data_IF_365287201929
#
_entry.id   IF_365287201929
#
_cell.length_a   1.000
_cell.length_b   1.000
_cell.length_c   1.000
_cell.angle_alpha   90.00
_cell.angle_beta   90.00
_cell.angle_gamma   90.00
#
_symmetry.space_group_name_H-M   'P 1'
#
loop_
_entity.id
_entity.type
_entity.pdbx_description
1 polymer ?
#
# COMPACT_ATOMS: atom_id res chain seq x y z
N UNK A 1 13.31 2.70 19.46
CA UNK A 1 12.89 3.14 18.16
C UNK A 1 12.71 5.02 18.58
N UNK A 2 13.45 5.96 18.38
CA UNK A 2 13.07 6.73 18.09
C UNK A 2 12.88 7.62 16.65
N UNK A 3 12.61 9.00 16.48
CA UNK A 3 12.23 9.19 15.53
C UNK A 3 13.61 9.70 14.45
N UNK A 4 14.94 9.69 15.01
CA UNK A 4 16.20 9.95 14.70
C UNK A 4 16.69 8.16 14.37
N UNK A 5 16.32 7.64 14.89
CA UNK A 5 16.70 6.08 14.83
C UNK A 5 15.92 5.58 13.92
N UNK A 6 14.92 6.09 13.42
CA UNK A 6 13.93 5.51 12.06
C UNK A 6 14.33 5.82 11.01
N UNK A 7 14.71 7.41 11.33
CA UNK A 7 14.93 7.91 9.93
C UNK A 7 16.48 7.43 9.35
N UNK A 8 17.29 6.85 10.10
CA UNK A 8 18.60 6.56 10.15
C UNK A 8 18.27 5.18 9.64
N UNK A 9 17.08 3.99 10.06
CA UNK A 9 16.85 2.82 9.59
C UNK A 9 16.11 2.83 8.10
N UNK A 10 15.46 3.81 7.80
CA UNK A 10 14.84 4.26 6.60
C UNK A 10 16.27 4.27 5.31
N UNK A 11 16.45 5.00 5.87
CA UNK A 11 18.01 5.68 4.84
C UNK A 11 18.88 4.04 4.61
N UNK A 12 18.77 3.91 5.62
CA UNK A 12 19.92 2.59 5.29
C UNK A 12 19.17 1.24 4.41
N UNK A 13 18.06 1.20 5.05
CA UNK A 13 17.19 0.24 4.00
C UNK A 13 17.08 0.39 2.90
N UNK A 14 17.04 1.79 2.52
CA UNK A 14 16.64 2.03 1.20
C UNK A 14 18.40 1.94 0.18
N UNK A 15 19.58 2.56 1.09
CA UNK A 15 20.69 1.99 0.52
C UNK A 15 21.08 1.17 0.49
N UNK A 16 20.63 -0.19 0.99
CA UNK A 16 21.00 -1.58 1.33
C UNK A 16 20.15 -2.25 -0.04
N UNK A 17 18.96 -1.69 -0.13
CA UNK A 17 17.81 -2.25 -1.21
C UNK A 17 18.59 -2.03 -3.14
N UNK A 18 19.33 -0.42 -2.76
CA UNK A 18 19.45 0.07 -3.96
C UNK A 18 20.88 -0.31 -4.58
N UNK A 19 21.86 -1.16 -3.03
CA UNK A 19 23.25 -1.83 -3.50
C UNK A 19 22.88 -2.89 -3.67
N UNK A 20 21.97 -3.91 -3.57
CA UNK A 20 21.38 -5.02 -3.63
C UNK A 20 20.52 -5.21 -5.24
N UNK A 21 19.96 -4.66 -5.38
CA UNK A 21 19.27 -4.56 -6.57
C UNK A 21 18.94 -3.58 -7.46
N UNK A 22 19.94 -2.72 -7.44
CA UNK A 22 20.37 -1.97 -8.18
C UNK A 22 19.14 -1.11 -8.66
N UNK A 23 18.09 -0.53 -7.69
CA UNK A 23 17.09 0.19 -8.17
C UNK A 23 16.93 0.63 -6.44
N UNK A 24 16.73 2.35 -6.38
CA UNK A 24 16.13 2.89 -5.22
C UNK A 24 14.81 2.76 -4.88
N UNK A 25 14.14 2.33 -4.01
CA UNK A 25 12.88 1.62 -3.89
C UNK A 25 12.35 3.61 -3.31
N UNK A 26 11.59 3.71 -4.20
CA UNK A 26 10.15 5.03 -4.12
C UNK A 26 8.93 5.29 -3.08
N UNK A 27 8.59 3.72 -2.75
CA UNK A 27 7.23 3.74 -2.23
C UNK A 27 8.09 2.83 -0.54
N UNK A 28 6.74 2.71 0.21
CA UNK A 28 7.56 2.64 1.20
C UNK A 28 6.46 1.68 2.48
N UNK A 29 6.24 0.41 2.98
CA UNK A 29 5.21 0.11 3.52
C UNK A 29 4.89 -0.25 5.03
N UNK A 30 4.13 0.20 6.15
CA UNK A 30 4.47 -0.12 7.27
C UNK A 30 4.04 -1.45 7.80
N UNK A 31 5.37 -1.70 8.29
CA UNK A 31 5.42 -3.20 8.86
C UNK A 31 3.78 -3.31 10.02
N UNK A 32 3.25 -4.19 9.60
CA UNK A 32 1.73 -4.23 10.04
C UNK A 32 0.67 -3.12 10.38
N UNK A 33 1.04 -1.89 9.63
CA UNK A 33 0.15 -1.03 9.59
C UNK A 33 0.84 0.19 10.70
N UNK A 34 1.73 -0.45 11.55
CA UNK A 34 2.62 0.46 12.59
C UNK A 34 3.70 2.03 11.90
N UNK A 35 2.62 2.96 11.86
CA UNK A 35 3.39 4.20 11.88
C UNK A 35 3.57 5.08 12.83
N UNK A 36 3.87 4.78 13.96
CA UNK A 36 4.43 5.44 15.30
C UNK A 36 5.86 4.64 16.10
N UNK A 37 6.59 5.63 16.52
CA UNK A 37 8.01 5.29 17.23
C UNK A 37 7.81 5.53 18.70
N UNK A 38 8.88 5.15 19.71
CA UNK A 38 8.51 5.49 21.00
C UNK A 38 7.17 5.00 21.83
N UNK A 39 7.01 5.43 22.88
CA UNK A 39 6.10 4.85 24.19
C UNK A 39 5.54 5.88 24.94
N UNK A 40 4.51 5.91 25.55
CA UNK A 40 3.42 6.98 26.18
C UNK A 40 3.83 8.30 26.06
N UNK A 41 4.34 9.34 26.74
CA UNK A 41 4.50 10.42 26.41
C UNK A 41 5.21 11.08 24.94
N UNK A 42 6.11 9.64 24.69
CA UNK A 42 7.08 10.06 23.67
C UNK A 42 6.56 9.05 22.48
N UNK A 43 5.58 8.33 22.41
CA UNK A 43 4.72 8.10 21.45
C UNK A 43 4.94 8.92 19.82
N UNK A 44 5.31 9.11 18.82
CA UNK A 44 5.35 10.02 17.91
C UNK A 44 4.88 9.26 16.39
N UNK A 45 4.54 10.07 15.94
CA UNK A 45 4.56 9.35 14.53
C UNK A 45 5.55 9.87 13.06
N UNK A 46 6.01 8.55 12.64
CA UNK A 46 7.14 8.86 11.82
C UNK A 46 6.53 8.93 10.21
N UNK A 47 5.18 9.51 9.90
CA UNK A 47 4.72 9.53 8.81
C UNK A 47 5.68 10.64 8.08
N UNK A 48 5.95 11.94 8.37
CA UNK A 48 6.76 12.64 8.17
C UNK A 48 7.79 12.42 7.60
N UNK A 49 8.94 11.41 8.24
CA UNK A 49 9.73 11.00 8.00
C UNK A 49 9.84 9.69 6.40
N UNK A 50 8.73 9.46 6.58
CA UNK A 50 8.21 8.45 4.98
C UNK A 50 7.89 9.86 3.90
N UNK A 51 7.10 10.62 4.56
CA UNK A 51 6.45 11.63 3.24
C UNK A 51 7.82 12.31 2.39
N UNK A 52 8.77 12.49 3.65
CA UNK A 52 10.54 13.32 2.85
C UNK A 52 10.82 12.20 2.25
N UNK A 53 10.96 10.97 1.72
CA UNK A 53 11.69 9.99 1.73
C UNK A 53 10.81 9.21 0.36
N UNK A 54 9.47 9.30 0.05
CA UNK A 54 8.95 8.09 -0.25
C UNK A 54 7.69 9.07 -1.07
N UNK A 55 7.51 8.63 -2.25
CA UNK A 55 6.21 9.11 -3.02
C UNK A 55 4.94 8.49 -2.36
N UNK A 56 5.18 7.71 -1.80
CA UNK A 56 3.64 6.66 -1.30
C UNK A 56 4.25 5.66 -0.21
N UNK A 57 3.59 6.31 1.40
CA UNK A 57 3.31 5.12 2.11
C UNK A 57 2.15 4.56 2.39
N UNK A 58 2.26 2.92 2.01
CA UNK A 58 0.80 2.21 2.30
C UNK A 58 0.64 1.72 3.49
N UNK A 59 -0.17 2.22 4.41
CA UNK A 59 -0.82 1.67 5.29
C UNK A 59 -1.41 0.05 5.09
N UNK A 60 -1.81 -0.34 6.43
CA UNK A 60 -2.67 -2.08 6.77
C UNK A 60 -3.80 -1.88 7.00
N UNK A 61 -4.29 -2.97 6.67
CA UNK A 61 -6.06 -3.35 7.67
C UNK A 61 -6.96 -2.03 7.37
N UNK A 62 -6.95 -1.46 6.46
CA UNK A 62 -8.03 -0.49 6.31
C UNK A 62 -9.03 -1.24 5.53
N UNK A 63 -10.40 -0.10 5.60
CA UNK A 63 -11.74 -0.68 5.29
C UNK A 63 -12.24 0.10 3.90
N UNK A 64 -11.40 0.79 3.52
CA UNK A 64 -12.18 2.00 2.77
C UNK A 64 -10.99 1.90 1.65
N UNK A 65 -11.66 2.65 0.40
CA UNK A 65 -10.60 3.04 -0.70
C UNK A 65 -10.08 4.71 -0.47
N UNK A 66 -8.64 5.11 -0.66
CA UNK A 66 -8.58 6.43 -0.85
C UNK A 66 -8.98 7.01 -2.40
N UNK A 67 -9.51 8.30 -1.00
CA UNK A 67 -9.92 9.52 -1.69
C UNK A 67 -8.92 10.52 -3.06
N UNK A 68 -8.48 10.39 -4.03
CA UNK A 68 -7.57 10.65 -4.71
C UNK A 68 -7.23 11.90 -4.66
N UNK A 69 -7.89 12.76 -4.27
CA UNK A 69 -8.29 14.35 -3.78
C UNK A 69 -7.97 14.67 -2.54
N UNK A 70 -7.69 13.76 -1.78
CA UNK A 70 -7.63 14.11 -0.46
C UNK A 70 -6.41 13.44 0.51
N UNK A 71 -6.49 11.93 0.06
CA UNK A 71 -5.69 11.25 0.35
C UNK A 71 -4.06 11.43 0.78
N UNK A 72 -3.84 11.30 2.34
CA UNK A 72 -2.32 11.24 2.56
C UNK A 72 -1.38 10.59 1.96
N UNK A 73 -0.58 10.55 0.42
CA UNK A 73 -0.13 9.94 0.17
C UNK A 73 0.73 8.88 0.76
N UNK A 74 1.41 9.71 2.08
CA UNK A 74 2.66 9.25 3.01
C UNK A 74 1.64 8.12 4.05
N UNK A 75 0.29 7.78 3.96
CA UNK A 75 -0.26 7.45 4.94
C UNK A 75 -1.80 6.64 4.14
N UNK A 76 -1.17 6.24 2.83
CA UNK A 76 -2.53 5.85 1.85
C UNK A 76 -2.84 4.10 2.57
N UNK A 77 -4.28 4.45 2.67
CA UNK A 77 -5.10 3.15 3.05
C UNK A 77 -4.64 1.68 2.13
N UNK A 78 -4.54 0.66 2.66
CA UNK A 78 -4.60 -0.25 2.07
C UNK A 78 -5.13 -1.60 2.63
N UNK A 79 -5.49 -2.09 1.93
CA UNK A 79 -6.75 -3.32 2.15
C UNK A 79 -6.32 -4.64 2.09
N UNK A 80 -6.55 -5.60 3.22
CA UNK A 80 -5.90 -6.96 3.03
C UNK A 80 -6.35 -8.34 2.66
N UNK A 81 -5.77 -8.71 1.06
CA UNK A 81 -6.23 -9.51 0.35
C UNK A 81 -6.42 -10.76 0.87
N UNK A 82 -5.35 -10.98 1.79
CA UNK A 82 -4.89 -12.51 2.06
C UNK A 82 -6.39 -13.83 2.08
N UNK A 83 -6.85 -13.86 2.88
CA UNK A 83 -8.06 -14.21 3.43
C UNK A 83 -9.44 -13.63 2.56
N UNK A 84 -9.60 -12.81 1.83
CA UNK A 84 -10.23 -11.97 1.00
C UNK A 84 -11.26 -12.78 0.62
N UNK A 85 -12.58 -13.30 0.44
CA UNK A 85 -13.10 -13.69 -0.63
C UNK A 85 -13.42 -13.04 -1.99
N UNK A 86 -13.57 -13.58 -3.05
CA UNK A 86 -13.56 -13.21 -4.12
C UNK A 86 -14.54 -11.92 -4.34
N UNK A 87 -15.86 -12.27 -3.76
CA UNK A 87 -16.76 -11.06 -3.87
C UNK A 87 -16.48 -9.94 -2.98
N UNK A 88 -15.72 -10.34 -1.71
CA UNK A 88 -14.94 -8.98 -1.15
C UNK A 88 -14.41 -8.30 -1.60
N UNK A 89 -13.26 -8.89 -2.58
CA UNK A 89 -12.40 -7.86 -3.07
C UNK A 89 -13.46 -7.16 -4.51
N UNK A 90 -14.12 -7.81 -5.41
CA UNK A 90 -15.40 -7.38 -6.26
C UNK A 90 -16.23 -5.89 -5.55
N UNK A 91 -16.83 -6.35 -4.55
CA UNK A 91 -17.20 -5.50 -3.23
C UNK A 91 -16.45 -3.77 -3.03
N UNK A 92 -15.20 -3.99 -3.24
CA UNK A 92 -13.94 -2.86 -2.60
C UNK A 92 -14.16 -2.12 -3.76
N UNK A 93 -13.81 -3.04 -5.18
CA UNK A 93 -13.71 -2.62 -6.46
C UNK A 93 -14.74 -1.47 -6.92
N UNK A 94 -16.22 -2.20 -6.73
CA UNK A 94 -17.09 -1.40 -6.97
C UNK A 94 -17.21 -0.52 -6.23
N UNK A 95 -16.90 -0.47 -4.78
CA UNK A 95 -17.42 1.05 -4.07
C UNK A 95 -16.36 2.10 -4.46
N UNK A 96 -14.73 1.68 -5.00
CA UNK A 96 -14.13 2.32 -5.37
C UNK A 96 -14.27 3.01 -6.82
N UNK A 97 -14.85 2.66 -7.68
CA UNK A 97 -15.63 3.12 -8.82
C UNK A 97 -16.73 3.65 -8.34
N UNK A 98 -17.35 3.77 -7.92
CA UNK A 98 -18.71 4.42 -7.46
C UNK A 98 -18.10 5.73 -7.18
N UNK A 99 -17.20 5.56 -6.28
CA UNK A 99 -16.69 7.03 -5.56
C UNK A 99 -15.87 7.66 -6.01
N UNK A 100 -15.02 7.02 -7.23
CA UNK A 100 -13.82 7.49 -8.06
C UNK A 100 -12.35 7.19 -7.35
N UNK A 101 -12.49 6.17 -6.16
CA UNK A 101 -11.45 5.97 -5.55
C UNK A 101 -10.42 5.33 -6.02
N UNK A 102 -9.22 5.05 -4.95
CA UNK A 102 -8.26 4.42 -5.31
C UNK A 102 -7.59 3.14 -4.27
N UNK A 103 -7.93 2.02 -4.78
CA UNK A 103 -7.75 0.84 -3.91
C UNK A 103 -6.62 0.33 -3.72
N UNK A 104 -5.90 0.14 -2.69
CA UNK A 104 -4.37 -0.61 -2.67
C UNK A 104 -4.72 -2.20 -1.68
N UNK A 105 -4.70 -3.43 -2.84
CA UNK A 105 -4.70 -4.67 -2.32
C UNK A 105 -3.02 -4.97 -1.47
N UNK A 106 -3.53 -4.96 0.06
CA UNK A 106 -2.00 -6.01 0.46
C UNK A 106 -2.12 -7.36 0.35
N UNK A 107 -0.89 -8.38 0.45
CA UNK A 107 -0.74 -9.33 1.27
C UNK A 107 0.11 -9.72 1.43
N UNK A 108 0.45 -10.63 2.23
CA UNK A 108 2.02 -11.03 2.80
C UNK A 108 2.77 -11.67 1.78
N UNK A 109 2.13 -12.99 0.60
CA UNK A 109 2.87 -13.88 0.13
C UNK A 109 1.47 -14.59 -0.76
N UNK A 110 2.06 -15.21 -1.78
CA UNK A 110 1.49 -15.84 -2.38
C UNK A 110 1.87 -17.37 -2.54
N UNK A 111 0.42 -18.25 -2.47
CA UNK A 111 0.71 -19.81 -1.74
C UNK A 111 -0.13 -20.59 -3.12
N UNK A 112 -0.21 -21.84 -3.31
CA UNK A 112 -0.24 -22.83 -4.56
C UNK A 112 -1.97 -22.64 -3.35
N UNK A 113 -1.89 -22.92 -2.31
CA UNK A 113 -3.24 -23.45 -1.71
C UNK A 113 -3.08 -22.12 -0.85
N UNK A 114 -4.76 -22.00 0.23
CA UNK A 114 -4.48 -20.87 1.49
C UNK A 114 -3.90 -20.88 2.36
N UNK A 115 -3.03 -20.61 2.33
CA UNK A 115 -2.47 -20.31 3.91
C UNK A 115 -2.39 -19.45 5.10
N UNK A 116 -1.77 -19.59 6.31
CA UNK A 116 -2.10 -18.27 7.26
C UNK A 116 -1.26 -16.65 6.70
N UNK A 117 -1.84 -15.74 6.34
CA UNK A 117 -1.08 -14.72 5.92
C UNK A 117 -0.81 -14.82 4.65
N UNK A 118 -1.89 -15.30 3.32
CA UNK A 118 -1.16 -15.50 2.17
C UNK A 118 -2.36 -15.12 1.15
N UNK A 119 -2.22 -14.98 -0.23
CA UNK A 119 -3.40 -15.08 -0.83
C UNK A 119 -3.38 -16.31 -1.74
N UNK A 120 -4.31 -17.38 -1.97
CA UNK A 120 -3.75 -18.50 -3.02
C UNK A 120 -3.52 -18.13 -4.67
N UNK A 121 -2.83 -18.62 -5.33
CA UNK A 121 -2.44 -18.66 -6.45
C UNK A 121 -3.32 -18.05 -7.07
N UNK A 122 -4.43 -19.21 -7.02
CA UNK A 122 -5.92 -19.03 -7.49
C UNK A 122 -6.83 -17.90 -7.59
N UNK A 123 -6.78 -17.54 -6.45
CA UNK A 123 -7.89 -15.73 -6.39
C UNK A 123 -6.75 -14.76 -6.53
N UNK A 124 -5.46 -15.02 -6.65
CA UNK A 124 -4.74 -13.91 -7.01
C UNK A 124 -5.35 -13.34 -8.73
N UNK A 125 -5.20 -15.26 -9.29
CA UNK A 125 -5.62 -15.61 -10.71
C UNK A 125 -6.97 -14.77 -11.02
N UNK A 126 -7.99 -15.18 -9.97
CA UNK A 126 -9.19 -14.79 -10.11
C UNK A 126 -9.25 -13.05 -10.06
N UNK A 127 -8.72 -12.69 -9.66
CA UNK A 127 -8.73 -11.52 -9.27
C UNK A 127 -8.28 -10.33 -10.09
N UNK A 128 -6.38 -10.83 -11.07
CA UNK A 128 -6.14 -10.42 -12.31
C UNK A 128 -7.41 -10.26 -13.10
N UNK A 129 -7.90 -11.51 -13.63
CA UNK A 129 -9.43 -11.69 -14.52
C UNK A 129 -10.38 -11.15 -14.44
N UNK A 130 -11.10 -10.71 -13.18
CA UNK A 130 -11.97 -9.44 -12.84
C UNK A 130 -11.13 -7.88 -13.32
N UNK A 131 -10.03 -7.76 -12.75
CA UNK A 131 -9.73 -6.76 -13.45
C UNK A 131 -9.52 -6.49 -14.68
N UNK A 132 -9.09 -7.31 -15.65
CA UNK A 132 -8.52 -7.31 -17.01
C UNK A 132 -10.09 -7.26 -17.71
N UNK A 133 -11.14 -7.66 -17.33
CA UNK A 133 -11.90 -7.52 -17.55
C UNK A 133 -12.74 -6.00 -17.72
N UNK A 134 -12.56 -5.79 -16.77
CA UNK A 134 -12.98 -3.95 -16.44
C UNK A 134 -12.12 -2.87 -17.08
N UNK A 135 -10.66 -3.24 -17.89
CA UNK A 135 -9.91 -2.25 -17.99
C UNK A 135 -10.22 -1.53 -18.30
N UNK A 136 -11.40 -1.09 -19.21
CA UNK A 136 -11.86 -0.09 -19.97
C UNK A 136 -12.62 1.11 -18.71
N UNK A 137 -12.80 0.46 -17.78
CA UNK A 137 -13.15 1.48 -16.47
C UNK A 137 -12.14 1.91 -15.35
N UNK A 138 -11.26 0.42 -15.07
CA UNK A 138 -10.35 0.24 -13.91
C UNK A 138 -8.74 0.14 -14.37
N UNK A 139 -8.56 1.58 -14.38
CA UNK A 139 -6.93 1.65 -14.18
C UNK A 139 -5.92 0.59 -13.18
N UNK A 140 -5.76 -0.48 -13.47
CA UNK A 140 -5.14 -0.68 -12.60
C UNK A 140 -3.39 -0.56 -13.33
N UNK A 141 -2.40 -0.39 -11.77
CA UNK A 141 -0.74 0.08 -12.15
C UNK A 141 -0.64 -0.52 -10.42
N UNK A 142 0.74 -0.36 -10.62
CA UNK A 142 2.10 -0.39 -9.33
C UNK A 142 1.51 0.77 -8.39
N UNK A 143 1.24 0.89 -6.96
CA UNK A 143 1.45 1.60 -6.14
C UNK A 143 1.85 3.05 -6.40
N UNK A 144 3.32 2.86 -7.67
CA UNK A 144 4.39 4.27 -7.13
C UNK A 144 3.83 4.70 -8.52
N UNK A 145 3.35 4.34 -9.69
CA UNK A 145 2.51 4.91 -10.97
C UNK A 145 1.41 5.40 -10.69
N UNK A 146 0.46 4.60 -9.48
CA UNK A 146 -0.59 5.85 -9.73
C UNK A 146 -0.41 6.66 -8.57
N UNK A 147 0.19 6.27 -7.12
CA UNK A 147 0.39 7.66 -6.66
C UNK A 147 1.64 8.78 -7.38
N UNK A 148 2.43 8.58 -8.00
CA UNK A 148 2.97 9.27 -8.94
C UNK A 148 1.81 10.12 -9.71
N UNK A 149 0.86 9.86 -10.17
CA UNK A 149 0.08 10.29 -10.61
C UNK A 149 -1.02 11.37 -10.03
N UNK A 150 -1.81 11.18 -9.07
CA UNK A 150 -2.24 11.58 -7.98
C UNK A 150 -1.34 12.41 -7.40
N UNK A 151 0.03 12.00 -6.95
CA UNK A 151 1.08 13.31 -6.27
C UNK A 151 0.72 14.80 -7.66
N UNK A 152 0.83 14.36 -8.57
CA UNK A 152 0.97 15.23 -9.57
C UNK A 152 -0.39 16.37 -9.80
N UNK A 153 -1.55 16.12 -8.94
CA UNK A 153 -2.67 16.24 -9.03
C UNK A 153 -3.89 16.80 -8.11
N UNK A 154 -2.97 16.39 -6.88
CA UNK A 154 -3.38 17.00 -5.85
C UNK A 154 -3.39 18.45 -5.46
N UNK A 155 -3.89 19.16 -4.73
CA UNK A 155 -3.22 20.23 -4.43
C UNK A 155 -2.88 20.72 -3.39
#
# INVERSE_FOLDING_TARGET
MTLEQMAQELDSASAALETLLGVRPRTFAYTCGNSFVGRGANHRSYVPLVAERFVVGRDAFNECANDPLFCDLALAASLDADRASLSQIERWIDQAVETGGWVIFMAHDVFPALARQSISVKKLGDVCRLLAKRREEIWTDTVLAVGEYIAARQP
#
